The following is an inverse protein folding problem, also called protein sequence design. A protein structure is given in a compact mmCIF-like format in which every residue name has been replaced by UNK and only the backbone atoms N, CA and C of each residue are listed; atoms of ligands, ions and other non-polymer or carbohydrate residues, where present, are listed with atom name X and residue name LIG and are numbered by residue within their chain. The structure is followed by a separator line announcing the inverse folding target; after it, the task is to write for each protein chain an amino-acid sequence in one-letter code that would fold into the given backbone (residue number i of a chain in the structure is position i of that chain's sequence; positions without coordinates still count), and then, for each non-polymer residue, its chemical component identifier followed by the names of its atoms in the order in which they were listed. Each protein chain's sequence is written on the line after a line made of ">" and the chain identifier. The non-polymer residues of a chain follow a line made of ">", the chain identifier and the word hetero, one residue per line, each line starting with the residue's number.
data_IF_765706039079
#
_entry.id   IF_765706039079
#
_cell.length_a   1.000
_cell.length_b   1.000
_cell.length_c   1.000
_cell.angle_alpha   90.00
_cell.angle_beta   90.00
_cell.angle_gamma   90.00
#
_symmetry.space_group_name_H-M   'P 1'
#
loop_
_entity.id
_entity.type
_entity.pdbx_description
1 polymer ?
#
# COMPACT_ATOMS: atom_id res chain seq x y z
N UNK A 1 3.89 -1.54 29.63
CA UNK A 1 2.75 -1.02 28.57
C UNK A 1 2.95 -1.50 27.16
N UNK A 2 1.94 -1.96 26.77
CA UNK A 2 2.01 -2.68 25.72
C UNK A 2 1.88 -1.70 24.78
N UNK A 3 2.48 -2.29 23.12
CA UNK A 3 3.14 -1.06 22.21
C UNK A 3 1.42 -1.37 21.41
N UNK A 4 0.31 -1.79 21.57
CA UNK A 4 -0.57 -1.80 20.79
C UNK A 4 -1.64 -0.21 21.14
N UNK A 5 -1.41 0.86 22.25
CA UNK A 5 -2.17 1.58 22.03
C UNK A 5 -1.81 2.51 21.20
N UNK A 6 -0.86 2.94 20.44
CA UNK A 6 0.05 3.25 19.91
C UNK A 6 -0.76 4.50 18.68
N UNK A 7 -1.56 3.44 18.10
CA UNK A 7 -2.02 3.78 16.51
C UNK A 7 -3.68 3.21 16.95
N UNK A 8 -4.54 3.80 17.19
CA UNK A 8 -6.08 3.15 16.93
C UNK A 8 -6.45 4.12 15.45
N UNK A 9 -6.55 3.14 14.78
CA UNK A 9 -6.94 3.07 13.30
C UNK A 9 -8.40 3.49 12.85
N UNK A 10 -9.36 3.19 14.09
CA UNK A 10 -10.34 2.88 14.07
C UNK A 10 -11.31 4.09 13.64
N UNK A 11 -12.40 4.21 12.58
CA UNK A 11 -12.86 5.22 11.91
C UNK A 11 -12.06 6.53 11.47
N UNK A 12 -10.37 5.94 10.94
CA UNK A 12 -10.19 6.85 10.00
C UNK A 12 -10.52 6.97 8.30
N UNK A 13 -11.40 7.77 8.03
CA UNK A 13 -11.63 8.10 6.89
C UNK A 13 -10.39 7.26 5.62
N UNK A 14 -10.27 6.18 4.99
CA UNK A 14 -9.94 6.13 4.11
C UNK A 14 -10.40 6.88 2.26
N UNK A 15 -9.60 7.48 1.45
CA UNK A 15 -9.73 8.05 0.59
C UNK A 15 -9.29 6.93 -0.33
N UNK A 16 -10.46 6.92 -1.46
CA UNK A 16 -10.14 5.51 -3.28
C UNK A 16 -9.73 6.50 -3.76
N UNK A 17 -8.43 5.85 -4.40
CA UNK A 17 -8.06 6.18 -5.67
C UNK A 17 -8.26 4.82 -6.50
N UNK A 18 -8.74 5.17 -7.88
CA UNK A 18 -9.26 4.24 -8.82
C UNK A 18 -8.21 4.81 -10.30
N UNK A 19 -7.51 3.54 -10.91
CA UNK A 19 -6.53 4.00 -11.99
C UNK A 19 -7.00 2.68 -13.04
N UNK A 20 -7.29 3.07 -14.08
CA UNK A 20 -7.53 2.33 -14.95
C UNK A 20 -5.87 1.48 -15.30
N UNK A 21 -6.28 0.37 -16.56
CA UNK A 21 -5.11 -0.25 -17.20
C UNK A 21 -4.90 0.67 -18.08
N UNK A 22 -3.51 1.07 -18.24
CA UNK A 22 -2.79 1.61 -19.21
C UNK A 22 -2.40 0.62 -20.57
N UNK A 23 -2.37 -0.74 -20.21
CA UNK A 23 -1.47 -1.24 -21.30
C UNK A 23 -0.39 -2.22 -21.29
N UNK A 24 0.42 -1.39 -20.02
CA UNK A 24 1.61 -1.87 -19.71
C UNK A 24 1.82 -1.76 -17.97
N UNK A 25 1.08 -1.41 -17.41
CA UNK A 25 0.66 -1.14 -16.13
C UNK A 25 -0.90 -1.58 -15.95
N UNK A 26 -0.96 -2.78 -15.12
CA UNK A 26 -2.50 -3.41 -15.44
C UNK A 26 -3.20 -2.75 -14.27
N UNK A 27 -3.05 -2.28 -13.33
CA UNK A 27 -3.17 -1.84 -12.42
C UNK A 27 -4.63 -2.81 -11.89
N UNK A 28 -5.77 -2.07 -10.94
CA UNK A 28 -6.35 -2.80 -10.17
C UNK A 28 -7.87 -2.43 -10.32
N UNK A 29 -9.05 -3.68 -10.29
CA UNK A 29 -10.45 -3.76 -10.60
C UNK A 29 -10.48 -2.62 -8.92
N UNK A 30 -9.69 -3.38 -8.20
CA UNK A 30 -9.40 -2.82 -6.41
C UNK A 30 -9.23 -1.38 -6.50
N UNK A 31 -9.83 -0.29 -5.61
CA UNK A 31 -9.40 1.02 -5.48
C UNK A 31 -7.94 0.80 -4.46
N UNK A 32 -7.02 2.23 -4.76
CA UNK A 32 -6.35 2.32 -3.87
C UNK A 32 -6.62 2.71 -2.31
N UNK A 33 -6.32 2.68 -0.84
CA UNK A 33 -6.74 3.07 0.05
C UNK A 33 -5.45 4.28 0.49
N UNK A 34 -5.90 5.62 0.66
CA UNK A 34 -4.88 6.55 1.25
C UNK A 34 -5.38 6.50 2.91
N UNK A 35 -5.12 6.49 3.69
CA UNK A 35 -5.43 6.61 5.21
C UNK A 35 -4.23 7.83 5.93
N UNK A 36 -4.83 9.30 6.57
CA UNK A 36 -3.97 9.85 6.60
C UNK A 36 -3.98 9.69 8.03
N UNK A 37 -3.11 9.13 9.13
CA UNK A 37 -3.11 8.87 10.95
C UNK A 37 -2.69 10.12 11.62
N UNK A 38 -3.65 10.54 12.40
CA UNK A 38 -2.70 11.41 13.22
C UNK A 38 -1.91 10.45 14.09
N UNK A 39 -0.96 10.15 14.25
CA UNK A 39 0.03 10.26 15.02
C UNK A 39 0.88 10.57 16.23
N UNK A 40 1.35 10.43 17.66
CA UNK A 40 2.07 10.90 18.10
C UNK A 40 3.60 11.22 17.61
N UNK A 41 3.45 12.28 17.79
CA UNK A 41 5.40 12.83 17.80
C UNK A 41 6.43 12.05 18.37
N UNK A 42 6.10 11.52 19.56
CA UNK A 42 6.97 11.36 20.35
C UNK A 42 7.29 9.87 20.52
N UNK A 43 6.69 8.77 19.33
CA UNK A 43 6.62 7.39 18.98
C UNK A 43 7.34 7.11 17.64
N UNK A 44 8.15 6.14 18.00
CA UNK A 44 8.80 5.51 16.36
C UNK A 44 8.25 4.97 15.81
N UNK A 45 7.41 5.68 14.72
CA UNK A 45 6.46 5.58 13.52
C UNK A 45 6.67 3.99 12.85
N UNK A 46 7.84 4.07 12.73
CA UNK A 46 8.67 2.68 11.86
C UNK A 46 8.01 1.39 13.33
N UNK A 47 8.06 1.33 13.88
CA UNK A 47 7.55 0.18 15.56
C UNK A 47 6.43 0.12 15.13
N UNK A 48 5.90 1.43 15.32
CA UNK A 48 4.65 1.72 15.47
C UNK A 48 3.53 0.94 14.42
N UNK A 49 3.96 1.44 13.02
CA UNK A 49 3.32 0.87 11.89
C UNK A 49 3.79 -0.89 11.72
N UNK A 50 5.01 -1.07 12.23
CA UNK A 50 5.00 -2.74 12.16
C UNK A 50 4.32 -2.91 13.02
N UNK A 51 3.84 -2.78 13.96
CA UNK A 51 3.21 -3.80 14.79
C UNK A 51 1.73 -3.46 14.74
N UNK A 52 1.40 -1.97 14.05
CA UNK A 52 0.12 -1.99 13.39
C UNK A 52 -0.26 -2.97 12.17
N UNK A 53 0.48 -3.60 11.40
CA UNK A 53 -0.01 -4.25 10.21
C UNK A 53 0.43 -5.65 10.78
N UNK A 54 1.38 -6.06 11.53
CA UNK A 54 1.34 -7.40 12.36
C UNK A 54 0.09 -7.84 12.39
N UNK A 55 -0.56 -6.80 13.98
CA UNK A 55 -1.65 -6.90 14.57
C UNK A 55 -2.50 -7.09 13.73
N UNK A 56 -3.17 -6.54 12.60
CA UNK A 56 -4.08 -7.14 11.18
C UNK A 56 -3.60 -8.00 10.22
N UNK A 57 -2.35 -8.63 10.57
CA UNK A 57 -2.29 -10.27 9.65
C UNK A 57 -1.68 -9.54 8.35
N UNK A 58 -1.04 -8.62 8.10
CA UNK A 58 0.18 -7.58 7.50
C UNK A 58 1.73 -7.98 7.72
N UNK A 59 2.56 -8.96 7.37
CA UNK A 59 3.74 -9.04 7.36
C UNK A 59 4.30 -8.24 7.21
N UNK A 60 5.12 -7.00 8.24
CA UNK A 60 6.21 -5.98 7.67
C UNK A 60 7.75 -6.77 7.43
N UNK A 61 8.14 -6.33 6.49
CA UNK A 61 9.35 -7.04 5.85
C UNK A 61 10.36 -6.13 5.51
N UNK A 62 10.33 -5.02 5.67
CA UNK A 62 11.42 -4.02 5.05
C UNK A 62 11.13 -2.65 5.90
N UNK A 63 12.06 -1.63 5.98
CA UNK A 63 11.90 -0.15 5.98
C UNK A 63 12.80 0.31 5.04
N UNK A 64 12.40 1.29 4.43
CA UNK A 64 13.38 1.94 3.32
C UNK A 64 12.20 2.66 2.30
N UNK A 65 12.49 3.55 1.32
CA UNK A 65 12.15 4.07 0.37
C UNK A 65 11.35 3.32 -0.84
N UNK A 66 10.64 4.20 -1.34
CA UNK A 66 9.90 3.66 -2.75
C UNK A 66 11.20 3.56 -3.99
N UNK A 67 10.71 2.69 -4.49
CA UNK A 67 11.48 2.98 -6.06
C UNK A 67 11.66 4.05 -7.04
N UNK A 68 12.47 4.51 -7.14
CA UNK A 68 12.11 6.16 -8.32
C UNK A 68 11.84 5.68 -9.36
N UNK A 69 11.47 4.18 -10.01
CA UNK A 69 10.83 3.67 -11.55
C UNK A 69 9.69 3.51 -11.48
N UNK A 70 8.64 3.20 -12.08
CA UNK A 70 7.46 2.45 -11.81
C UNK A 70 7.95 0.95 -11.70
N UNK A 71 7.12 0.71 -11.46
CA UNK A 71 7.08 -1.15 -10.68
C UNK A 71 5.45 -1.20 -10.03
N UNK A 72 5.09 -2.36 -10.43
CA UNK A 72 3.84 -3.10 -9.37
C UNK A 72 4.41 -4.51 -8.66
N UNK A 73 2.99 -4.56 -8.13
CA UNK A 73 3.22 -6.29 -7.53
C UNK A 73 2.27 -7.00 -8.53
N UNK A 74 2.90 -8.16 -9.21
CA UNK A 74 1.65 -9.09 -9.70
C UNK A 74 1.13 -9.98 -8.91
N UNK A 75 1.62 -10.47 -8.15
CA UNK A 75 1.33 -11.76 -6.73
C UNK A 75 0.73 -10.84 -5.52
N UNK A 76 1.20 -10.04 -5.27
CA UNK A 76 0.89 -9.46 -3.69
C UNK A 76 0.41 -7.99 -3.84
N UNK A 77 -1.00 -7.88 -2.78
CA UNK A 77 -1.23 -6.82 -2.36
C UNK A 77 0.12 -6.22 -1.30
N UNK A 78 0.18 -5.09 -1.20
CA UNK A 78 1.16 -4.05 -0.45
C UNK A 78 0.35 -3.10 0.33
N UNK A 79 0.85 -2.69 1.99
CA UNK A 79 0.65 -1.82 2.75
C UNK A 79 2.34 -1.33 2.75
N UNK A 80 1.88 0.25 2.74
CA UNK A 80 3.35 1.44 2.46
C UNK A 80 2.82 2.31 3.99
N UNK A 81 3.29 2.14 5.01
CA UNK A 81 3.43 3.28 6.11
C UNK A 81 4.32 4.42 6.21
N UNK A 82 3.67 5.11 6.10
CA UNK A 82 4.93 6.58 5.91
C UNK A 82 5.25 6.50 7.48
N UNK A 83 6.96 6.75 7.44
CA UNK A 83 6.86 6.75 9.42
C UNK A 83 7.79 7.93 9.82
N UNK A 84 8.74 8.17 8.14
CA UNK A 84 9.36 9.76 8.02
C UNK A 84 9.02 10.28 6.66
N UNK A 85 9.32 11.53 6.93
CA UNK A 85 9.56 12.53 5.89
C UNK A 85 8.43 13.02 5.17
N UNK A 86 8.68 13.12 3.66
CA UNK A 86 7.43 12.98 3.03
C UNK A 86 7.80 12.80 1.57
N UNK A 87 7.11 12.44 0.44
CA UNK A 87 7.49 12.46 -0.58
C UNK A 87 6.19 12.58 -1.74
N UNK A 88 6.54 12.78 -3.09
CA UNK A 88 5.69 13.09 -3.89
C UNK A 88 5.33 11.83 -5.41
N UNK A 89 4.36 10.83 -4.59
CA UNK A 89 4.35 9.11 -5.54
C UNK A 89 3.45 9.33 -6.79
N UNK A 90 3.95 8.79 -7.52
CA UNK A 90 2.72 8.52 -8.67
C UNK A 90 2.27 7.34 -8.91
N UNK A 91 0.80 6.88 -8.74
CA UNK A 91 -0.10 5.98 -8.43
C UNK A 91 -0.36 5.71 -9.81
N UNK A 92 -0.94 4.78 -10.52
CA UNK A 92 -1.64 4.17 -11.76
C UNK A 92 -0.90 4.05 -13.35
N UNK A 93 0.37 4.16 -12.56
CA UNK A 93 1.21 3.83 -13.86
C UNK A 93 1.49 5.51 -14.45
N UNK A 94 1.94 5.18 -15.78
CA UNK A 94 2.20 6.13 -16.72
C UNK A 94 1.28 7.87 -16.84
N UNK A 95 0.15 7.37 -16.78
CA UNK A 95 -1.65 7.54 -17.04
C UNK A 95 -1.94 7.60 -15.41
N UNK A 96 -1.41 7.79 -14.71
CA UNK A 96 -1.55 8.15 -13.05
C UNK A 96 -1.63 8.77 -12.23
N UNK A 97 -1.73 9.15 -11.14
CA UNK A 97 -2.17 10.46 -10.59
C UNK A 97 -0.32 10.45 -9.58
N UNK A 98 0.07 11.85 -9.40
CA UNK A 98 0.74 11.83 -8.32
C UNK A 98 0.18 12.88 -7.34
N UNK A 99 0.31 12.52 -5.97
CA UNK A 99 -0.20 12.59 -5.24
C UNK A 99 1.29 12.96 -3.90
N UNK A 100 1.23 13.43 -2.59
CA UNK A 100 2.33 13.69 -1.85
C UNK A 100 1.85 12.55 -0.49
N UNK A 101 2.57 12.13 -0.14
CA UNK A 101 2.30 11.35 1.39
C UNK A 101 3.21 11.89 2.37
N UNK A 102 3.08 11.84 3.39
CA UNK A 102 4.51 12.06 4.80
C UNK A 102 3.74 11.49 5.69
N UNK A 103 4.88 11.71 6.63
CA UNK A 103 4.43 10.66 7.97
C UNK A 103 3.31 10.64 8.98
N UNK A 104 2.79 9.86 9.01
CA UNK A 104 1.50 8.94 9.57
C UNK A 104 0.39 9.05 8.62
N UNK A 105 0.85 9.02 7.02
CA UNK A 105 0.01 8.08 5.54
C UNK A 105 0.08 6.97 5.38
N UNK A 106 -0.35 6.07 5.74
CA UNK A 106 -0.79 4.86 4.80
C UNK A 106 -1.14 4.66 3.60
N UNK A 107 -0.60 4.16 2.57
CA UNK A 107 -1.41 3.52 1.28
C UNK A 107 -1.26 2.05 1.65
N UNK A 108 -2.68 1.63 0.90
CA UNK A 108 -2.66 0.28 0.64
C UNK A 108 -3.55 -0.07 -1.08
N UNK A 109 -2.33 -0.67 -1.38
CA UNK A 109 -2.14 -1.01 -2.91
C UNK A 109 -2.41 -2.22 -3.54
N UNK A 110 -3.57 -2.27 -4.14
CA UNK A 110 -3.79 -3.88 -4.98
C UNK A 110 -2.98 -4.42 -5.66
N UNK A 111 -2.95 -5.65 -5.74
CA UNK A 111 -1.96 -6.17 -6.91
C UNK A 111 -1.91 -5.41 -8.24
N UNK A 112 -1.06 -5.50 -8.48
CA UNK A 112 -0.88 -4.30 -10.19
C UNK A 112 -1.24 -3.09 -10.20
N UNK A 113 -1.09 -2.06 -8.84
CA UNK A 113 -0.87 -0.71 -9.14
C UNK A 113 0.22 -0.45 -9.20
N UNK A 114 0.64 0.44 -10.06
CA UNK A 114 2.10 1.01 -10.86
C UNK A 114 2.56 2.00 -9.60
N UNK A 115 3.47 2.27 -9.26
CA UNK A 115 3.81 2.78 -8.33
C UNK A 115 5.42 3.48 -8.26
N UNK A 116 5.82 4.63 -8.04
CA UNK A 116 7.15 5.07 -8.06
C UNK A 116 6.96 6.66 -6.84
N UNK A 117 8.37 6.61 -6.98
CA UNK A 117 8.59 7.82 -6.14
C UNK A 117 8.89 9.05 -7.04
N UNK A 118 8.97 10.11 -7.10
CA UNK A 118 9.03 11.16 -8.38
C UNK A 118 10.14 12.02 -7.27
N UNK A 119 9.87 12.00 -5.87
CA UNK A 119 11.03 13.09 -5.19
C UNK A 119 10.50 12.74 -3.44
N UNK A 120 11.38 12.43 -2.94
CA UNK A 120 11.03 12.52 -1.31
C UNK A 120 12.33 13.14 -0.42
N UNK A 121 12.10 13.46 0.62
CA UNK A 121 13.17 13.83 1.33
C UNK A 121 13.94 13.27 1.94
N UNK A 122 15.36 13.58 2.56
CA UNK A 122 16.45 13.00 2.89
C UNK A 122 15.89 11.69 3.82
N UNK A 123 15.12 12.30 4.30
CA UNK A 123 14.65 11.24 6.07
C UNK A 123 13.70 10.41 5.90
N UNK A 124 12.88 10.39 4.46
CA UNK A 124 12.09 9.32 3.91
C UNK A 124 11.91 7.85 4.34
N UNK A 125 10.91 7.56 5.03
CA UNK A 125 11.24 5.87 5.32
C UNK A 125 10.19 5.63 5.39
N UNK A 126 9.64 4.37 4.69
CA UNK A 126 8.60 3.96 4.62
C UNK A 126 8.82 2.51 5.32
N UNK A 127 7.49 1.64 5.73
CA UNK A 127 7.06 0.23 6.62
C UNK A 127 6.76 -0.44 5.02
N UNK A 128 6.93 -1.69 4.73
CA UNK A 128 6.41 -2.61 3.83
C UNK A 128 6.09 -3.39 4.28
N UNK A 129 4.48 -3.85 4.27
CA UNK A 129 4.10 -4.83 4.55
C UNK A 129 3.42 -5.66 3.51
N UNK A 130 2.84 -7.11 3.17
CA UNK A 130 2.60 -7.72 2.85
C UNK A 130 1.36 -8.46 3.49
N UNK A 131 0.15 -8.85 3.48
CA UNK A 131 -0.70 -10.03 3.62
C UNK A 131 -0.16 -11.36 4.16
N UNK A 132 -0.99 -11.82 4.88
CA UNK A 132 -0.40 -13.25 5.27
C UNK A 132 -0.35 -14.67 3.98
N UNK A 133 0.23 -15.20 3.23
CA UNK A 133 0.59 -15.66 2.72
C UNK A 133 1.44 -15.14 1.05
N UNK A 134 1.48 -13.80 1.19
CA UNK A 134 1.73 -13.12 0.08
C UNK A 134 3.31 -12.25 0.58
N UNK A 135 3.82 -12.67 1.24
CA UNK A 135 5.34 -12.37 1.93
C UNK A 135 6.43 -12.71 0.75
N UNK A 136 6.24 -13.58 -0.79
CA UNK A 136 7.14 -14.00 -1.38
C UNK A 136 6.69 -12.67 -2.54
N UNK A 137 7.00 -11.65 -2.65
CA UNK A 137 6.37 -10.77 -3.51
C UNK A 137 7.34 -10.70 -4.69
N UNK A 138 6.73 -10.45 -5.86
CA UNK A 138 7.54 -10.46 -7.34
C UNK A 138 7.72 -8.59 -7.46
N UNK A 139 8.24 -8.16 -7.91
CA UNK A 139 8.53 -6.75 -8.46
C UNK A 139 8.48 -6.70 -9.88
N UNK A 140 7.48 -6.25 -10.38
CA UNK A 140 7.60 -5.94 -11.86
C UNK A 140 7.77 -4.80 -12.98
N UNK A 141 8.14 -4.36 -13.56
CA UNK A 141 8.07 -3.13 -13.97
C UNK A 141 7.78 -3.35 -15.41
N UNK A 142 6.35 -1.38 -15.79
CA UNK A 142 5.75 -1.90 -17.04
C UNK A 142 6.25 -2.35 -18.16
N UNK A 143 5.28 -3.61 -19.26
CA UNK A 143 5.75 -4.10 -20.20
C UNK A 143 4.41 -4.61 -20.89
N UNK A 144 4.36 -3.54 -21.96
CA UNK A 144 2.73 -4.30 -22.62
C UNK A 144 3.31 -5.93 -23.26
N UNK A 145 4.22 -5.91 -23.44
CA UNK A 145 4.47 -7.67 -23.97
C UNK A 145 4.42 -8.85 -22.44
N UNK A 146 4.56 -8.18 -21.06
CA UNK A 146 3.99 -9.54 -20.16
C UNK A 146 3.08 -8.86 -19.69
N UNK A 147 2.14 -7.79 -20.06
CA UNK A 147 0.70 -7.27 -19.58
C UNK A 147 -0.34 -8.12 -19.24
N UNK A 148 -0.68 -9.49 -20.50
CA UNK A 148 -1.36 -10.43 -20.05
C UNK A 148 -1.12 -11.20 -19.24
N UNK A 149 0.31 -11.59 -18.83
CA UNK A 149 0.58 -12.50 -18.04
C UNK A 149 0.69 -11.90 -16.43
N UNK A 150 0.84 -10.86 -16.27
CA UNK A 150 0.62 -10.14 -15.12
C UNK A 150 -0.85 -10.12 -14.58
N UNK A 151 -1.77 -9.81 -15.41
CA UNK A 151 -3.33 -9.84 -14.98
C UNK A 151 -3.59 -10.78 -14.93
N UNK A 152 -3.12 -11.81 -15.49
CA UNK A 152 -3.35 -13.78 -15.17
C UNK A 152 -3.11 -14.18 -13.45
N UNK A 153 -2.06 -13.52 -13.26
CA UNK A 153 -1.52 -13.26 -11.76
C UNK A 153 -2.38 -12.52 -10.94
N UNK A 154 -2.11 -11.34 -11.45
CA UNK A 154 -3.18 -10.48 -10.55
C UNK A 154 -4.66 -11.13 -10.13
N UNK A 155 -5.22 -11.74 -10.89
CA UNK A 155 -6.79 -12.38 -10.91
C UNK A 155 -6.36 -13.22 -9.81
N UNK A 156 -5.39 -14.27 -9.30
CA UNK A 156 -5.49 -14.77 -8.52
C UNK A 156 -4.96 -14.36 -7.08
N UNK A 157 -4.30 -13.32 -6.72
CA UNK A 157 -4.42 -12.85 -5.48
C UNK A 157 -4.98 -12.93 -4.77
N UNK A 158 -5.36 -13.52 -3.65
CA UNK A 158 -6.42 -13.37 -2.50
C UNK A 158 -6.49 -12.28 -1.86
N UNK A 159 -7.79 -12.12 -1.71
CA UNK A 159 -8.35 -10.52 -0.85
C UNK A 159 -7.60 -10.82 0.83
N UNK A 160 -6.73 -9.90 1.42
CA UNK A 160 -6.64 -9.52 2.36
C UNK A 160 -7.69 -10.01 3.48
N UNK A 161 -8.01 -11.02 4.56
CA UNK A 161 -9.09 -10.75 5.51
C UNK A 161 -9.36 -9.52 6.63
N UNK A 162 -8.30 -9.07 6.75
CA UNK A 162 -8.42 -7.67 7.28
C UNK A 162 -7.50 -6.31 6.65
N UNK A 163 -7.90 -5.24 7.03
CA UNK A 163 -7.43 -3.63 6.59
C UNK A 163 -6.44 -3.68 7.54
N UNK A 164 -5.39 -3.30 7.19
CA UNK A 164 -3.89 -3.25 7.56
C UNK A 164 -3.33 -2.20 8.56
N UNK A 165 -5.12 -0.96 8.45
CA UNK A 165 -5.19 0.20 9.62
C UNK A 165 -6.07 -0.30 11.04
N UNK A 166 -7.54 -0.53 10.16
CA UNK A 166 -8.30 -0.51 11.17
C UNK A 166 -9.09 -2.33 11.23
N UNK A 167 -8.40 -3.55 10.49
CA UNK A 167 -8.61 -5.01 10.93
C UNK A 167 -10.00 -5.29 10.42
N UNK A 168 -11.05 -5.86 11.12
CA UNK A 168 -12.13 -6.07 10.40
C UNK A 168 -13.32 -4.87 10.32
N UNK A 169 -12.53 -3.81 10.66
CA UNK A 169 -13.78 -2.63 10.03
C UNK A 169 -13.06 -1.76 9.81
N UNK A 170 -12.23 -1.70 9.05
CA UNK A 170 -11.03 -0.90 7.83
C UNK A 170 -12.09 -0.74 6.78
N UNK A 171 -11.61 0.08 5.97
CA UNK A 171 -12.32 0.32 4.52
C UNK A 171 -11.95 -0.82 3.53
N UNK A 172 -10.95 -1.44 3.55
CA UNK A 172 -10.92 -2.37 2.78
C UNK A 172 -12.22 -3.45 2.92
N UNK A 173 -12.46 -3.97 3.55
CA UNK A 173 -13.45 -4.62 3.70
C UNK A 173 -14.87 -4.21 3.06
N UNK A 174 -15.01 -2.67 2.71
CA UNK A 174 -16.18 -2.21 2.37
C UNK A 174 -15.69 -2.22 0.78
N UNK A 175 -14.20 -1.20 0.82
CA UNK A 175 -14.35 -0.80 -0.74
C UNK A 175 -13.88 -2.02 -1.88
N UNK A 176 -13.36 -2.99 -1.35
CA UNK A 176 -12.78 -4.30 -1.61
C UNK A 176 -13.77 -5.06 -1.81
N UNK A 177 -15.22 -4.55 -2.53
CA UNK A 177 -15.81 -5.82 -2.82
C UNK A 177 -16.12 -5.30 -4.10
N UNK A 178 -16.21 -6.81 -5.27
CA UNK A 178 -16.56 -6.95 -6.41
C UNK A 178 -18.05 -6.70 -6.25
N UNK A 179 -18.41 -6.19 -7.11
CA UNK A 179 -20.14 -5.86 -7.15
C UNK A 179 -19.98 -6.89 -7.94
N UNK A 180 -21.15 -8.12 -7.66
CA UNK A 180 -21.22 -9.61 -8.12
C UNK A 180 -21.72 -9.02 -9.32
#
# INVERSE_FOLDING_TARGET
>A
MSHTDVIDGSGAPAQTLRFEDDGATPNSVLPVLLYRLKLDRSVDKAEAFEALFAAHGWTPLWRDGIFDYHHFHPNAHEALGVARGQARVTLGGEAGQTLTVKAGDVLVLPAGTGHRCVHCSDDFLVVGAYPQGQEDYDIQRPDARLHKAALARIARVAKPQQDPVAGERGALLTEWRLDG
#
